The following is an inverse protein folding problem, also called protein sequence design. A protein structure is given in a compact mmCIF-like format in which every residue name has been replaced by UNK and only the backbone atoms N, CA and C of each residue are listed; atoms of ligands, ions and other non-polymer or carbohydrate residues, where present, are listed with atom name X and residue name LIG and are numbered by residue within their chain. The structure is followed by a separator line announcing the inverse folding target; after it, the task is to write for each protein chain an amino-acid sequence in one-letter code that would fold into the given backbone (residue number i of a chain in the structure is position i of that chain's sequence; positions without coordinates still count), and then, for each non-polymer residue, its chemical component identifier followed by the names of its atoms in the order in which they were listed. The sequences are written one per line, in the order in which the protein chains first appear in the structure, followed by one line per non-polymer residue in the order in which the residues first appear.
data_IF_870574138638
#
_entry.id   IF_870574138638
#
_cell.length_a   1.000
_cell.length_b   1.000
_cell.length_c   1.000
_cell.angle_alpha   90.00
_cell.angle_beta   90.00
_cell.angle_gamma   90.00
#
_symmetry.space_group_name_H-M   'P 1'
#
loop_
_entity.id
_entity.type
_entity.pdbx_description
1 polymer ?
#
# COMPACT_ATOMS: atom_id res chain seq x y z
N UNK A 1 -20.15 -18.29 9.17
CA UNK A 1 -21.11 -18.48 7.83
C UNK A 1 -19.58 -17.96 6.82
N UNK A 2 -20.29 -18.46 5.72
CA UNK A 2 -19.53 -18.56 4.44
C UNK A 2 -19.86 -16.58 3.78
N UNK A 3 -19.42 -16.07 3.49
CA UNK A 3 -19.14 -14.41 3.09
C UNK A 3 -18.45 -14.44 1.73
N UNK A 4 -19.39 -13.55 0.88
CA UNK A 4 -19.01 -13.31 -0.21
C UNK A 4 -18.25 -11.60 -0.36
N UNK A 5 -16.74 -11.63 -0.69
CA UNK A 5 -15.89 -10.77 -0.55
C UNK A 5 -15.50 -10.11 -2.32
N UNK A 6 -15.53 -9.33 -2.48
CA UNK A 6 -14.73 -8.58 -3.68
C UNK A 6 -13.49 -7.95 -3.58
N UNK A 7 -12.27 -8.32 -4.18
CA UNK A 7 -10.97 -7.46 -3.81
C UNK A 7 -10.56 -6.37 -5.19
N UNK A 8 -10.48 -5.78 -5.39
CA UNK A 8 -10.47 -5.10 -6.48
C UNK A 8 -8.27 -5.23 -6.28
N UNK A 9 -7.80 -5.32 -7.16
CA UNK A 9 -6.37 -5.38 -7.32
C UNK A 9 -6.05 -6.79 -6.60
N UNK A 10 -7.07 -7.59 -6.78
CA UNK A 10 -6.16 -8.91 -6.75
C UNK A 10 -5.31 -10.15 -7.12
N UNK A 11 -4.82 -9.19 -8.22
CA UNK A 11 -4.05 -9.48 -9.01
C UNK A 11 -2.22 -9.54 -8.57
N UNK A 12 -2.59 -7.88 -7.30
CA UNK A 12 -1.63 -7.75 -6.71
C UNK A 12 -0.79 -8.52 -5.71
N UNK A 13 0.29 -7.80 -5.22
CA UNK A 13 0.54 -8.70 -3.92
C UNK A 13 -0.10 -8.86 -3.11
N UNK A 14 -0.63 -7.74 -2.47
CA UNK A 14 -1.45 -7.70 -0.76
C UNK A 14 -3.25 -8.31 -1.05
N UNK A 15 -3.56 -7.92 -2.19
CA UNK A 15 -4.66 -8.00 -3.10
C UNK A 15 -5.13 -10.03 -3.24
N UNK A 16 -3.59 -10.75 -3.81
CA UNK A 16 -3.81 -12.82 -3.64
C UNK A 16 -3.56 -12.93 -2.25
N UNK A 17 -2.57 -12.55 -1.81
CA UNK A 17 -2.17 -12.84 -0.29
C UNK A 17 -3.61 -12.88 0.58
N UNK A 18 -4.62 -11.79 0.07
CA UNK A 18 -5.37 -11.35 1.39
C UNK A 18 -6.76 -12.63 0.75
N UNK A 19 -6.80 -12.39 -0.52
CA UNK A 19 -7.73 -13.15 -1.56
C UNK A 19 -7.27 -15.14 -1.01
N UNK A 20 -5.99 -15.51 -0.97
CA UNK A 20 -5.72 -16.65 -0.60
C UNK A 20 -6.24 -16.52 0.80
N UNK A 21 -6.21 -16.40 1.68
CA UNK A 21 -6.51 -16.33 3.16
C UNK A 21 -7.95 -16.09 3.28
N UNK A 22 -8.81 -15.70 2.66
CA UNK A 22 -9.86 -15.39 2.60
C UNK A 22 -10.91 -16.77 2.16
N UNK A 23 -10.10 -17.60 0.95
CA UNK A 23 -10.76 -18.72 0.47
C UNK A 23 -10.66 -19.87 1.37
N UNK A 24 -8.94 -19.84 2.09
CA UNK A 24 -8.73 -20.98 3.39
C UNK A 24 -9.45 -20.72 4.62
N UNK A 25 -10.51 -19.74 4.98
CA UNK A 25 -11.67 -19.54 5.61
C UNK A 25 -12.89 -19.64 5.49
N UNK A 26 -12.80 -20.32 3.75
CA UNK A 26 -14.21 -20.59 3.60
C UNK A 26 -15.04 -19.61 3.16
N UNK A 27 -14.88 -18.63 2.48
CA UNK A 27 -15.06 -17.08 1.91
C UNK A 27 -14.90 -17.63 0.41
N UNK A 28 -16.62 -16.63 -0.26
CA UNK A 28 -15.99 -16.48 -1.45
C UNK A 28 -15.48 -15.19 -1.87
N UNK A 29 -14.67 -15.34 -2.96
CA UNK A 29 -13.56 -14.26 -3.39
C UNK A 29 -13.83 -13.85 -4.73
N UNK A 30 -14.48 -13.01 -5.47
CA UNK A 30 -14.26 -12.28 -6.74
C UNK A 30 -13.23 -11.40 -6.61
N UNK A 31 -12.15 -10.98 -7.32
CA UNK A 31 -11.30 -10.51 -8.02
C UNK A 31 -10.81 -9.63 -9.07
N UNK A 32 -11.14 -8.35 -9.52
CA UNK A 32 -11.11 -7.17 -9.82
C UNK A 32 -10.49 -6.90 -10.28
N UNK A 33 -9.55 -7.00 -11.60
CA UNK A 33 -8.00 -6.61 -12.14
C UNK A 33 -8.09 -6.35 -14.03
N UNK A 34 -7.08 -5.56 -14.16
CA UNK A 34 -7.44 -5.14 -15.72
C UNK A 34 -6.44 -6.43 -16.46
N UNK A 35 -5.62 -7.03 -15.50
CA UNK A 35 -5.04 -8.07 -15.82
C UNK A 35 -5.72 -9.86 -15.72
N UNK A 36 -5.06 -10.75 -16.53
CA UNK A 36 -5.32 -11.70 -16.28
C UNK A 36 -4.35 -12.27 -15.73
N UNK A 37 -4.87 -13.48 -14.00
CA UNK A 37 -3.86 -13.81 -13.13
C UNK A 37 -4.69 -15.38 -12.68
N UNK A 38 -3.88 -16.40 -13.97
CA UNK A 38 -4.50 -17.63 -13.67
C UNK A 38 -4.47 -18.32 -12.66
N UNK A 39 -2.96 -17.89 -12.03
CA UNK A 39 -2.91 -18.34 -10.12
C UNK A 39 -4.41 -18.33 -9.49
N UNK A 40 -4.59 -16.96 -9.75
CA UNK A 40 -6.18 -16.87 -9.05
C UNK A 40 -6.87 -17.56 -9.04
N UNK A 41 -6.93 -18.44 -10.15
CA UNK A 41 -8.02 -19.65 -10.62
C UNK A 41 -7.55 -21.04 -9.64
N UNK A 42 -6.57 -21.04 -9.27
CA UNK A 42 -5.85 -22.51 -8.53
C UNK A 42 -5.65 -21.97 -6.99
N UNK A 43 -6.19 -20.43 -7.16
CA UNK A 43 -6.51 -20.40 -5.47
C UNK A 43 -8.34 -20.79 -5.41
N UNK A 44 -9.06 -20.82 -6.06
CA UNK A 44 -10.45 -21.11 -6.37
C UNK A 44 -11.09 -19.29 -6.01
N UNK A 45 -10.39 -18.33 -6.67
CA UNK A 45 -10.97 -17.27 -6.43
C UNK A 45 -11.34 -16.33 -7.95
N UNK A 46 -12.65 -16.16 -8.16
CA UNK A 46 -13.25 -15.83 -8.93
C UNK A 46 -12.49 -14.66 -9.65
N UNK A 47 -12.19 -15.09 -11.08
CA UNK A 47 -11.91 -13.21 -11.52
C UNK A 47 -12.91 -12.47 -12.43
N UNK A 48 -12.51 -11.58 -12.67
CA UNK A 48 -13.26 -10.50 -13.61
C UNK A 48 -12.46 -9.08 -14.41
N UNK A 49 -12.58 -9.07 -15.77
CA UNK A 49 -11.09 -8.49 -16.33
C UNK A 49 -12.02 -6.70 -16.04
N UNK A 50 -11.80 -6.03 -15.12
CA UNK A 50 -12.39 -4.71 -14.85
C UNK A 50 -10.84 -3.88 -14.80
N UNK A 51 -11.33 -2.35 -15.98
CA UNK A 51 -10.75 -1.13 -15.02
C UNK A 51 -11.75 -0.49 -14.04
N UNK A 52 -11.32 -0.39 -12.78
CA UNK A 52 -12.00 0.22 -11.88
C UNK A 52 -12.26 2.07 -12.34
N UNK A 53 -11.11 2.16 -13.46
CA UNK A 53 -11.34 3.93 -13.41
C UNK A 53 -12.43 3.98 -14.76
N UNK A 54 -13.24 2.92 -15.11
CA UNK A 54 -14.01 2.54 -16.58
C UNK A 54 -15.25 3.33 -15.77
N UNK A 55 -16.31 3.59 -16.59
CA UNK A 55 -17.62 4.09 -16.28
C UNK A 55 -18.34 2.78 -15.50
N UNK A 56 -18.60 3.56 -14.59
CA UNK A 56 -18.60 2.21 -12.94
C UNK A 56 -20.34 1.40 -13.44
N UNK A 57 -20.93 2.13 -14.43
CA UNK A 57 -22.26 1.19 -15.26
C UNK A 57 -22.04 0.01 -16.03
N UNK A 58 -20.36 0.01 -16.62
CA UNK A 58 -20.26 -1.30 -17.05
C UNK A 58 -19.88 -2.16 -16.24
N UNK A 59 -19.73 -2.30 -15.17
CA UNK A 59 -19.18 -3.27 -14.33
C UNK A 59 -20.09 -3.23 -12.60
N UNK A 60 -20.84 -2.52 -12.08
CA UNK A 60 -21.13 -2.31 -10.77
C UNK A 60 -22.34 -3.56 -10.59
N UNK A 61 -22.55 -4.53 -11.69
CA UNK A 61 -23.35 -5.75 -12.06
C UNK A 61 -22.94 -6.54 -11.31
N UNK A 62 -21.66 -6.55 -11.28
CA UNK A 62 -20.48 -7.92 -10.56
C UNK A 62 -20.89 -7.95 -9.21
N UNK A 63 -21.05 -6.68 -8.37
CA UNK A 63 -21.26 -5.99 -6.89
C UNK A 63 -21.67 -6.92 -6.19
N UNK A 64 -23.39 -7.20 -6.94
CA UNK A 64 -24.50 -7.49 -6.67
C UNK A 64 -24.74 -8.74 -5.93
N UNK A 65 -24.90 -9.42 -4.28
CA UNK A 65 -24.88 -9.71 -3.19
C UNK A 65 -23.81 -10.02 -2.93
N UNK A 66 -22.32 -9.14 -2.82
CA UNK A 66 -21.01 -9.35 -2.10
C UNK A 66 -21.80 -8.28 -1.00
N UNK A 67 -20.95 -8.90 0.33
CA UNK A 67 -21.23 -8.36 1.90
C UNK A 67 -20.23 -7.45 2.00
N UNK A 68 -19.06 -7.37 1.31
CA UNK A 68 -18.06 -6.36 1.31
C UNK A 68 -17.10 -6.19 0.61
N UNK A 69 -16.08 -5.54 0.41
CA UNK A 69 -15.43 -4.68 -0.77
C UNK A 69 -13.84 -4.36 0.45
N UNK A 70 -12.68 -5.01 -0.46
CA UNK A 70 -11.79 -4.49 0.01
C UNK A 70 -10.91 -4.22 -1.47
N UNK A 71 -10.55 -2.95 -1.26
CA UNK A 71 -9.83 -1.99 -2.02
C UNK A 71 -8.69 -1.68 -1.96
N UNK A 72 -8.10 -2.63 -2.59
CA UNK A 72 -6.30 -2.67 -2.72
C UNK A 72 -5.44 -2.46 -3.94
N UNK A 73 -6.94 -2.44 -4.99
CA UNK A 73 -5.97 -1.58 -6.81
C UNK A 73 -5.22 -0.16 -6.24
N UNK A 74 -4.01 -0.12 -6.72
CA UNK A 74 -4.12 1.43 -6.78
C UNK A 74 -2.66 1.18 -8.24
N UNK A 75 -2.45 2.45 -8.93
CA UNK A 75 -1.21 2.92 -9.43
C UNK A 75 -0.08 3.55 -8.12
N UNK A 76 0.90 2.13 -8.04
CA UNK A 76 1.74 2.46 -7.37
C UNK A 76 3.72 2.60 -8.04
N UNK A 77 3.90 3.77 -7.72
CA UNK A 77 5.14 4.58 -8.59
C UNK A 77 5.63 5.24 -7.88
N UNK A 78 7.15 5.75 -8.03
CA UNK A 78 7.72 6.87 -7.61
C UNK A 78 7.53 8.01 -8.59
N UNK A 79 7.98 7.73 -9.65
CA UNK A 79 7.59 8.58 -10.73
C UNK A 79 6.44 8.47 -12.20
N UNK A 80 5.84 9.42 -13.23
CA UNK A 80 4.81 9.18 -13.87
C UNK A 80 3.62 10.46 -13.97
N UNK A 81 3.00 10.64 -15.00
CA UNK A 81 2.01 11.98 -14.86
C UNK A 81 1.21 11.54 -14.17
N UNK A 82 0.58 13.07 -13.25
CA UNK A 82 -0.31 12.67 -11.67
C UNK A 82 -1.37 12.26 -12.91
N UNK A 83 -1.93 12.59 -14.02
CA UNK A 83 -3.69 12.32 -14.88
C UNK A 83 -3.42 10.33 -14.62
N UNK A 84 -2.59 9.82 -14.61
CA UNK A 84 -2.45 8.31 -14.61
C UNK A 84 -2.58 7.83 -13.15
N UNK A 85 -2.32 8.46 -12.49
CA UNK A 85 -2.03 8.28 -11.00
C UNK A 85 -3.89 8.37 -10.34
N UNK A 86 -4.05 9.53 -10.84
CA UNK A 86 -5.36 10.28 -10.40
C UNK A 86 -6.58 9.47 -11.38
N UNK A 87 -6.34 8.85 -12.53
CA UNK A 87 -7.63 7.88 -12.78
C UNK A 87 -7.08 7.01 -12.07
N UNK A 88 -6.59 6.07 -11.95
CA UNK A 88 -6.91 4.72 -10.84
C UNK A 88 -6.88 5.20 -9.42
N UNK A 89 -6.41 6.19 -9.16
CA UNK A 89 -6.34 6.10 -7.88
C UNK A 89 -7.46 6.99 -6.96
N UNK A 90 -7.88 7.71 -7.92
CA UNK A 90 -9.64 8.84 -7.40
C UNK A 90 -10.55 8.43 -8.20
N UNK A 91 -10.62 8.67 -8.97
CA UNK A 91 -11.79 8.45 -10.29
C UNK A 91 -11.66 6.48 -9.72
N UNK A 92 -11.03 5.55 -10.00
CA UNK A 92 -11.28 4.36 -9.86
C UNK A 92 -12.01 4.09 -7.94
N UNK A 93 -11.37 5.10 -7.56
CA UNK A 93 -11.89 4.86 -5.94
C UNK A 93 -12.60 5.45 -6.11
N UNK A 94 -13.31 6.38 -6.39
CA UNK A 94 -15.12 6.93 -6.69
C UNK A 94 -15.93 5.84 -7.25
N UNK A 95 -15.64 5.40 -8.41
CA UNK A 95 -16.21 4.30 -8.82
C UNK A 95 -16.44 3.08 -8.11
N UNK A 96 -15.67 2.64 -7.43
CA UNK A 96 -15.69 1.69 -5.94
C UNK A 96 -16.84 2.06 -5.07
N UNK A 97 -16.94 3.17 -4.43
CA UNK A 97 -17.36 4.00 -3.53
C UNK A 97 -19.25 4.32 -4.10
N UNK A 98 -19.22 4.21 -5.64
CA UNK A 98 -20.83 4.18 -5.88
C UNK A 98 -21.13 2.93 -6.63
N UNK A 99 -20.18 1.62 -6.43
CA UNK A 99 -20.51 0.75 -6.66
C UNK A 99 -20.91 0.04 -5.38
N UNK A 100 -20.63 -0.21 -4.46
CA UNK A 100 -20.91 -0.15 -2.88
C UNK A 100 -22.39 0.31 -2.78
N UNK A 101 -22.71 1.46 -3.15
CA UNK A 101 -23.77 1.94 -2.24
C UNK A 101 -24.78 1.82 -3.28
N UNK A 102 -24.94 1.62 -4.85
CA UNK A 102 -25.52 0.72 -6.10
C UNK A 102 -25.87 -0.36 -5.71
N UNK A 103 -24.98 -1.16 -4.98
CA UNK A 103 -25.06 -2.53 -4.91
C UNK A 103 -25.62 -2.62 -3.65
N UNK A 104 -25.83 -1.75 -2.26
CA UNK A 104 -25.99 -1.76 -1.04
C UNK A 104 -25.23 -2.38 -0.74
N UNK A 105 -24.04 -2.66 -0.59
CA UNK A 105 -22.57 -3.19 -0.24
C UNK A 105 -22.20 -2.04 0.88
N UNK A 106 -22.50 -2.81 2.10
CA UNK A 106 -22.49 -1.79 3.54
C UNK A 106 -20.90 -1.54 4.05
N UNK A 107 -19.76 -2.44 3.49
CA UNK A 107 -18.90 -2.25 4.39
C UNK A 107 -17.72 -2.65 3.21
N UNK A 108 -16.40 -1.47 3.14
CA UNK A 108 -15.67 -1.32 2.12
C UNK A 108 -14.00 -0.99 3.39
N UNK A 109 -13.03 -2.02 3.08
CA UNK A 109 -12.07 -1.83 3.55
C UNK A 109 -11.13 -0.91 2.25
N UNK A 110 -10.35 -0.07 2.62
CA UNK A 110 -9.69 0.56 1.74
C UNK A 110 -8.16 0.50 1.85
N UNK A 111 -7.25 0.22 1.38
CA UNK A 111 -5.50 0.08 1.40
C UNK A 111 -5.03 1.48 1.05
N UNK A 112 -4.95 2.24 2.08
CA UNK A 112 -4.22 3.61 1.65
C UNK A 112 -2.40 3.25 1.87
N UNK A 113 -1.79 4.30 2.32
CA UNK A 113 -0.23 4.33 2.27
C UNK A 113 -0.12 5.19 3.65
N UNK A 114 0.96 5.41 4.20
CA UNK A 114 1.48 6.27 5.10
C UNK A 114 2.16 7.40 4.34
N UNK A 115 2.80 7.49 3.29
CA UNK A 115 2.84 8.33 2.36
C UNK A 115 1.82 9.73 2.19
N UNK A 116 0.79 9.29 2.53
CA UNK A 116 -0.64 10.47 2.45
C UNK A 116 0.02 11.24 3.40
N UNK A 117 0.66 11.54 4.46
CA UNK A 117 1.10 12.38 5.14
C UNK A 117 2.37 12.75 4.94
N UNK A 118 3.34 11.99 4.35
CA UNK A 118 4.54 12.34 4.27
C UNK A 118 4.88 13.81 3.34
N UNK A 119 5.59 14.00 4.39
CA UNK A 119 6.05 16.26 4.05
C UNK A 119 7.25 16.23 3.64
N UNK A 120 8.15 14.94 3.90
CA UNK A 120 9.71 15.31 3.78
C UNK A 120 10.73 15.11 4.45
N UNK A 121 9.70 15.30 5.94
CA UNK A 121 10.18 15.96 7.23
C UNK A 121 10.59 14.13 7.74
N UNK A 122 11.18 13.98 9.39
CA UNK A 122 11.30 13.34 9.85
C UNK A 122 9.98 12.60 11.09
N UNK A 123 9.51 11.96 10.53
CA UNK A 123 7.78 11.22 11.62
C UNK A 123 8.26 9.95 11.89
N UNK A 124 8.22 10.15 13.36
CA UNK A 124 8.76 9.64 14.26
C UNK A 124 7.77 9.40 15.64
N UNK A 125 7.07 7.94 15.02
CA UNK A 125 6.23 7.51 16.12
C UNK A 125 4.90 8.32 16.25
N UNK A 126 4.25 9.39 14.84
CA UNK A 126 3.83 9.53 14.98
C UNK A 126 1.89 8.74 15.12
N UNK A 127 0.86 9.11 15.37
CA UNK A 127 -0.45 8.34 15.21
C UNK A 127 -1.37 9.54 14.01
N UNK A 128 -2.34 8.97 13.77
CA UNK A 128 -3.47 9.06 12.70
C UNK A 128 -4.19 10.94 12.66
N UNK A 129 -3.65 11.35 14.01
CA UNK A 129 -3.93 12.84 13.74
C UNK A 129 -3.10 13.92 13.52
N UNK A 130 -1.99 13.28 12.77
CA UNK A 130 -1.06 14.02 11.79
C UNK A 130 -1.57 14.63 10.87
N UNK A 131 -1.19 15.80 9.89
CA UNK A 131 -2.12 16.23 9.48
C UNK A 131 -1.59 15.94 7.80
N UNK A 132 -2.29 16.32 6.75
CA UNK A 132 -1.81 15.98 5.66
C UNK A 132 -1.11 17.02 4.86
N UNK A 133 -0.60 16.98 4.21
CA UNK A 133 0.78 17.77 3.86
C UNK A 133 -0.33 18.93 2.69
N UNK A 134 0.43 20.34 3.07
CA UNK A 134 -0.43 21.01 1.78
C UNK A 134 0.31 21.00 0.47
N UNK A 135 1.72 20.33 0.22
CA UNK A 135 2.68 19.73 -0.65
C UNK A 135 2.44 18.79 -0.68
N UNK A 136 2.80 17.89 -1.93
CA UNK A 136 3.15 16.82 -2.14
C UNK A 136 4.40 16.51 -3.13
N UNK A 137 5.79 15.70 -3.21
CA UNK A 137 6.43 15.85 -3.49
C UNK A 137 6.14 14.63 -5.11
N UNK A 138 4.94 14.03 -5.00
CA UNK A 138 4.80 13.19 -5.99
C UNK A 138 3.23 12.96 -5.63
N UNK A 139 3.04 12.34 -7.18
CA UNK A 139 2.26 12.16 -7.63
C UNK A 139 1.19 10.93 -6.85
N UNK A 140 1.81 9.92 -6.44
CA UNK A 140 1.46 9.01 -5.49
C UNK A 140 0.82 9.30 -4.06
N UNK A 141 1.58 9.81 -3.44
CA UNK A 141 1.14 10.38 -2.21
C UNK A 141 0.22 10.89 -2.34
N UNK A 142 -0.10 12.18 -3.01
CA UNK A 142 -0.94 13.26 -3.28
C UNK A 142 -2.53 12.44 -3.70
N UNK A 143 -2.74 11.48 -4.78
CA UNK A 143 -3.51 10.83 -5.33
C UNK A 143 -4.24 9.46 -4.39
N UNK A 144 -3.32 9.25 -3.68
CA UNK A 144 -3.57 8.29 -2.09
C UNK A 144 -4.06 9.09 -0.93
N UNK A 145 -3.76 10.17 -0.48
CA UNK A 145 -4.09 11.02 0.16
C UNK A 145 -5.82 11.40 -0.11
N UNK A 146 -5.87 12.18 -1.41
CA UNK A 146 -6.97 12.62 -2.21
C UNK A 146 -8.38 11.20 -1.88
N UNK A 147 -7.42 10.26 -2.56
CA UNK A 147 -8.75 8.98 -2.15
C UNK A 147 -9.16 8.22 -0.65
N UNK A 148 -7.69 8.70 0.07
CA UNK A 148 -8.15 8.42 1.43
C UNK A 148 -9.14 9.04 2.18
N UNK A 149 -8.87 10.24 1.67
CA UNK A 149 -10.28 11.36 2.35
C UNK A 149 -11.55 11.01 1.82
N UNK A 150 -11.61 10.79 1.05
CA UNK A 150 -13.02 10.69 -0.14
C UNK A 150 -13.46 9.41 0.25
N UNK A 151 -12.82 8.62 0.60
CA UNK A 151 -13.43 6.78 1.53
C UNK A 151 -13.73 7.30 2.92
N UNK A 152 -13.12 7.99 3.55
CA UNK A 152 -13.22 8.29 4.63
C UNK A 152 -14.58 9.21 5.14
N UNK A 153 -14.70 10.03 4.51
CA UNK A 153 -15.80 11.06 3.88
C UNK A 153 -17.07 10.13 3.41
N UNK A 154 -16.57 9.46 2.53
CA UNK A 154 -17.87 8.45 2.17
C UNK A 154 -18.80 7.42 3.09
N UNK A 155 -18.22 7.90 4.35
CA UNK A 155 -18.81 6.75 5.40
C UNK A 155 -20.01 7.61 6.29
N UNK A 156 -21.25 6.70 6.03
CA UNK A 156 -22.23 7.11 7.13
C UNK A 156 -22.59 6.14 8.05
N UNK A 157 -21.98 5.29 8.32
CA UNK A 157 -22.56 4.60 9.30
C UNK A 157 -23.37 3.82 9.03
N UNK A 158 -24.29 4.01 7.75
CA UNK A 158 -25.83 3.18 7.74
C UNK A 158 -25.89 2.77 6.46
N UNK A 159 -25.19 3.43 4.90
CA UNK A 159 -25.81 2.57 3.68
C UNK A 159 -24.18 2.27 3.16
N UNK A 160 -22.85 3.44 3.92
CA UNK A 160 -21.88 2.57 3.93
C UNK A 160 -20.81 2.91 4.94
N UNK A 161 -19.76 1.85 5.51
CA UNK A 161 -19.00 2.20 6.41
C UNK A 161 -18.05 2.00 5.19
N UNK A 162 -16.94 2.44 6.26
CA UNK A 162 -15.16 2.62 5.74
C UNK A 162 -14.26 2.34 6.73
N UNK A 163 -13.36 1.63 6.35
CA UNK A 163 -12.18 1.72 7.48
C UNK A 163 -11.26 1.86 6.28
N UNK A 164 -10.15 2.46 6.77
CA UNK A 164 -8.53 3.04 5.84
C UNK A 164 -8.04 2.62 6.67
N UNK A 165 -7.00 1.31 5.94
CA UNK A 165 -5.77 1.04 6.55
C UNK A 165 -4.19 1.93 5.74
N UNK A 166 -3.25 1.84 6.36
CA UNK A 166 -2.13 2.53 5.94
C UNK A 166 -1.28 1.69 6.42
N UNK A 167 -0.63 0.82 5.74
CA UNK A 167 0.47 -0.35 5.75
C UNK A 167 1.56 0.70 5.32
N UNK A 168 2.70 0.05 6.00
CA UNK A 168 3.85 0.76 5.97
C UNK A 168 5.08 -0.45 5.31
N UNK A 169 5.95 -0.24 3.79
CA UNK A 169 6.71 -0.93 3.34
C UNK A 169 6.03 -2.40 3.58
N UNK A 170 5.10 -2.82 3.20
CA UNK A 170 4.84 -4.56 2.89
C UNK A 170 5.62 -5.03 2.49
N UNK A 171 6.32 -6.31 2.86
CA UNK A 171 6.72 -6.94 2.65
C UNK A 171 6.83 -8.42 2.84
N UNK A 172 7.70 -9.60 2.32
CA UNK A 172 7.38 -11.16 2.48
C UNK A 172 7.34 -12.01 1.43
N UNK A 173 6.77 -13.38 1.59
CA UNK A 173 7.05 -14.39 0.31
C UNK A 173 5.87 -13.96 -0.50
N UNK A 174 6.21 -13.88 -2.10
CA UNK A 174 5.33 -13.35 -2.78
C UNK A 174 5.36 -11.59 -3.60
N UNK A 175 6.19 -10.87 -2.74
CA UNK A 175 6.47 -9.37 -2.84
C UNK A 175 6.91 -9.18 -4.29
N UNK A 176 6.45 -8.64 -5.01
CA UNK A 176 6.63 -8.35 -6.39
C UNK A 176 7.74 -7.22 -6.36
N UNK A 177 7.51 -6.11 -5.50
CA UNK A 177 8.07 -4.75 -5.80
C UNK A 177 9.44 -4.41 -4.73
N UNK A 178 9.10 -4.10 -3.67
CA UNK A 178 10.09 -3.51 -2.54
C UNK A 178 11.56 -4.79 -2.84
N UNK A 179 11.27 -5.80 -2.23
CA UNK A 179 12.18 -7.05 -2.03
C UNK A 179 12.91 -7.27 -3.63
N UNK A 180 12.02 -7.50 -4.70
CA UNK A 180 13.03 -7.35 -5.61
C UNK A 180 13.51 -6.93 -6.63
N UNK A 181 12.75 -4.99 -5.97
CA UNK A 181 13.91 -4.21 -6.38
C UNK A 181 15.26 -3.74 -5.62
N UNK A 182 15.26 -4.00 -4.32
CA UNK A 182 16.16 -4.21 -3.70
C UNK A 182 17.53 -5.08 -3.88
N UNK A 183 16.73 -6.31 -4.54
CA UNK A 183 17.88 -7.90 -4.98
C UNK A 183 18.20 -7.58 -6.20
N UNK A 184 17.45 -6.93 -7.22
CA UNK A 184 17.83 -6.45 -8.20
C UNK A 184 19.20 -5.13 -8.18
N UNK A 185 18.50 -4.25 -7.51
CA UNK A 185 19.69 -2.78 -7.45
C UNK A 185 20.87 -4.13 -6.83
N UNK A 186 21.03 -4.69 -5.72
CA UNK A 186 22.35 -5.26 -5.36
C UNK A 186 22.98 -6.04 -6.17
N UNK A 187 21.98 -6.47 -7.01
CA UNK A 187 23.07 -7.65 -7.96
C UNK A 187 23.65 -7.21 -8.93
N UNK A 188 23.00 -5.66 -9.33
CA UNK A 188 23.85 -5.06 -10.17
C UNK A 188 24.28 -3.94 -9.97
N UNK A 189 25.25 -3.73 -8.66
CA UNK A 189 25.85 -3.34 -7.91
C UNK A 189 25.65 -1.44 -7.70
N UNK A 190 24.37 -1.34 -7.86
CA UNK A 190 23.93 0.04 -8.29
C UNK A 190 23.16 0.22 -6.23
N UNK A 191 22.97 -0.48 -5.82
CA UNK A 191 22.22 -0.48 -3.85
C UNK A 191 23.21 0.73 -3.33
N UNK A 192 22.91 1.81 -2.93
CA UNK A 192 23.62 2.74 -2.36
C UNK A 192 23.04 3.63 -1.14
N UNK A 193 23.84 3.22 -0.01
CA UNK A 193 22.98 3.89 0.82
C UNK A 193 22.55 5.47 0.36
N UNK A 194 21.57 6.22 1.37
CA UNK A 194 21.49 7.81 1.11
C UNK A 194 21.23 8.06 2.35
N UNK A 195 22.13 8.46 3.11
CA UNK A 195 22.40 9.45 4.47
C UNK A 195 23.60 8.42 5.40
N UNK A 196 23.38 9.08 6.53
CA UNK A 196 24.41 8.07 7.47
C UNK A 196 24.00 6.40 7.92
N UNK A 197 22.67 6.39 7.53
CA UNK A 197 21.53 4.91 8.01
C UNK A 197 21.03 4.93 8.88
N UNK A 198 21.17 5.76 9.72
CA UNK A 198 20.37 5.79 11.30
C UNK A 198 18.93 5.95 11.32
N UNK A 199 18.10 6.12 10.02
CA UNK A 199 17.07 6.18 9.88
C UNK A 199 16.25 5.14 10.34
N UNK A 200 15.77 4.99 10.63
CA UNK A 200 14.02 3.74 11.37
C UNK A 200 13.00 4.23 10.75
N UNK A 201 12.52 2.97 10.04
CA UNK A 201 11.38 2.71 9.21
C UNK A 201 10.37 1.48 9.86
N UNK A 202 8.99 1.27 10.21
CA UNK A 202 8.57 0.82 10.30
C UNK A 202 8.22 0.04 8.85
N UNK A 203 7.79 -1.52 9.24
CA UNK A 203 8.01 -2.43 7.76
C UNK A 203 6.33 -3.34 8.14
N UNK A 204 5.76 -3.71 7.38
CA UNK A 204 4.67 -4.44 7.56
C UNK A 204 4.95 -5.90 6.74
N UNK A 205 5.33 -7.10 7.54
CA UNK A 205 4.82 -8.29 6.96
C UNK A 205 3.49 -8.64 6.75
N UNK A 206 3.56 -9.36 4.99
CA UNK A 206 2.40 -9.62 4.19
C UNK A 206 1.35 -10.35 5.14
N UNK A 207 1.27 -11.25 6.11
CA UNK A 207 0.13 -12.10 6.72
C UNK A 207 -0.35 -11.17 7.97
N UNK A 208 0.60 -10.14 8.38
CA UNK A 208 -0.09 -9.11 9.42
C UNK A 208 -1.28 -7.96 8.65
N UNK A 209 -0.11 -7.60 7.28
CA UNK A 209 -0.75 -6.52 6.47
C UNK A 209 -2.17 -7.27 6.10
N UNK A 210 -2.51 -9.01 5.92
CA UNK A 210 -3.99 -9.32 5.32
C UNK A 210 -4.56 -9.41 6.57
N UNK A 211 -3.84 -10.06 7.97
CA UNK A 211 -4.49 -10.42 9.23
C UNK A 211 -5.28 -8.30 9.62
N UNK A 212 -4.90 -7.23 9.25
CA UNK A 212 -5.44 -6.25 9.53
C UNK A 212 -6.26 -6.11 8.55
N UNK A 213 -6.40 -6.24 7.41
CA UNK A 213 -7.11 -5.96 6.49
C UNK A 213 -8.84 -6.91 6.93
N UNK A 214 -8.33 -8.14 7.24
CA UNK A 214 -9.62 -8.84 7.94
C UNK A 214 -10.11 -8.72 9.24
N UNK A 215 -9.29 -7.83 10.10
CA UNK A 215 -9.43 -7.18 11.20
C UNK A 215 -10.81 -5.97 10.78
N UNK A 216 -10.07 -5.05 10.00
CA UNK A 216 -11.42 -3.83 9.66
C UNK A 216 -12.08 -4.79 9.37
N UNK A 217 -12.47 -5.52 8.25
CA UNK A 217 -13.63 -5.97 7.71
C UNK A 217 -14.60 -6.23 8.84
N UNK A 218 -13.78 -6.90 9.77
CA UNK A 218 -14.82 -7.77 10.84
C UNK A 218 -15.33 -6.38 11.78
N UNK A 219 -14.44 -5.64 12.23
CA UNK A 219 -14.66 -4.26 12.59
C UNK A 219 -16.33 -3.91 11.90
N UNK A 220 -16.54 -3.41 10.60
CA UNK A 220 -17.07 -2.82 10.26
C UNK A 220 -18.56 -4.05 10.15
N UNK A 221 -18.03 -5.40 10.25
CA UNK A 221 -19.39 -6.09 10.15
C UNK A 221 -20.38 -6.14 11.50
N UNK A 222 -19.27 -5.96 12.26
CA UNK A 222 -19.67 -6.07 14.08
C UNK A 222 -20.19 -4.79 14.65
N UNK A 223 -20.86 -4.14 13.58
CA UNK A 223 -20.75 -2.58 13.66
C UNK A 223 -20.14 -2.22 15.36
N UNK A 224 -18.70 -2.10 14.87
CA UNK A 224 -18.28 -1.17 15.78
C UNK A 224 -17.84 0.19 15.12
N UNK A 225 -18.57 0.79 16.18
CA UNK A 225 -19.19 2.34 15.73
C UNK A 225 -17.53 3.18 15.58
N UNK A 226 -16.73 2.58 16.69
CA UNK A 226 -15.24 3.13 16.98
C UNK A 226 -14.48 3.14 15.46
N UNK A 227 -14.46 1.86 14.45
CA UNK A 227 -13.47 1.98 13.55
C UNK A 227 -14.25 2.70 12.24
N UNK A 228 -15.67 3.39 11.99
CA UNK A 228 -16.19 3.62 10.55
C UNK A 228 -15.49 4.70 10.48
N UNK A 229 -15.60 5.36 9.46
CA UNK A 229 -14.77 6.35 8.86
C UNK A 229 -13.16 6.83 8.95
N UNK A 230 -12.67 5.80 9.62
CA UNK A 230 -11.21 6.31 10.48
C UNK A 230 -10.26 5.74 9.67
N UNK A 231 -9.49 6.26 9.53
CA UNK A 231 -7.71 5.42 9.09
C UNK A 231 -7.17 5.32 10.38
N UNK A 232 -6.11 4.11 9.95
CA UNK A 232 -5.62 3.13 10.62
C UNK A 232 -3.61 2.93 10.19
N UNK A 233 -2.65 3.13 10.41
CA UNK A 233 -1.64 2.83 11.07
C UNK A 233 -1.03 1.38 11.01
N UNK A 234 -0.59 0.72 10.16
CA UNK A 234 -0.54 -0.86 10.03
C UNK A 234 1.39 -0.77 9.68
N UNK A 235 1.52 -1.71 10.81
CA UNK A 235 3.08 -2.35 10.59
C UNK A 235 3.20 -3.08 12.04
N UNK A 236 4.58 -4.06 12.01
CA UNK A 236 4.95 -4.40 13.39
C UNK A 236 4.80 -3.99 14.34
N UNK A 237 5.12 -2.77 14.57
CA UNK A 237 5.36 -1.58 15.16
C UNK A 237 6.66 -2.07 16.37
N UNK A 238 7.15 -1.95 15.40
CA UNK A 238 8.89 -2.46 15.97
C UNK A 238 9.64 -1.69 14.86
N UNK A 239 10.20 -0.05 14.86
CA UNK A 239 10.63 0.29 14.25
C UNK A 239 12.19 0.03 13.81
N UNK A 240 12.79 -0.69 12.89
CA UNK A 240 13.71 -1.08 12.23
C UNK A 240 15.06 0.14 11.41
N UNK A 241 16.17 0.22 12.08
CA UNK A 241 17.32 0.66 11.05
C UNK A 241 16.96 0.34 9.85
N UNK A 242 16.92 0.83 8.59
CA UNK A 242 16.06 0.77 7.58
C UNK A 242 17.57 -0.34 6.91
N UNK A 243 18.57 0.45 6.90
CA UNK A 243 19.97 -0.30 5.86
C UNK A 243 20.41 -1.29 6.82
N UNK A 244 20.05 -1.35 7.64
CA UNK A 244 19.92 -3.05 9.21
C UNK A 244 19.28 -3.65 8.14
N UNK A 245 17.96 -3.70 7.80
CA UNK A 245 16.76 -4.72 7.62
C UNK A 245 17.60 -5.00 6.24
N UNK A 246 17.84 -3.84 5.29
CA UNK A 246 18.35 -4.34 3.75
C UNK A 246 19.34 -4.96 3.64
N UNK A 247 20.24 -4.79 4.77
CA UNK A 247 21.76 -5.85 4.86
C UNK A 247 21.34 -6.89 5.43
N UNK A 248 20.47 -7.11 5.81
CA UNK A 248 19.77 -8.54 6.53
C UNK A 248 19.30 -9.16 5.35
N UNK A 249 18.13 -8.84 4.73
CA UNK A 249 17.56 -9.28 3.42
C UNK A 249 18.87 -9.76 2.66
N UNK A 250 19.76 -8.90 2.73
CA UNK A 250 20.92 -9.06 1.36
C UNK A 250 21.98 -10.53 2.31
N UNK A 251 21.64 -10.60 3.24
CA UNK A 251 22.71 -11.68 3.64
C UNK A 251 21.86 -13.09 3.27
N UNK A 252 20.74 -12.99 3.58
CA UNK A 252 19.40 -14.16 3.79
C UNK A 252 19.72 -14.44 1.85
N UNK A 253 19.77 -13.81 0.93
CA UNK A 253 20.17 -13.95 -0.54
C UNK A 253 21.45 -14.15 -0.67
N UNK A 254 22.33 -14.44 0.29
CA UNK A 254 24.16 -14.23 -0.35
C UNK A 254 24.33 -13.66 -0.80
N UNK A 255 23.74 -12.51 -0.79
CA UNK A 255 24.54 -10.96 -1.29
C UNK A 255 25.32 -9.97 -0.17
N UNK A 256 26.21 -9.22 -1.24
CA UNK A 256 27.25 -8.37 -0.24
C UNK A 256 26.36 -7.28 0.70
N UNK A 257 26.84 -7.02 1.96
CA UNK A 257 26.17 -5.50 2.24
C UNK A 257 26.53 -4.59 0.91
N UNK A 258 25.51 -3.98 1.49
CA UNK A 258 25.64 -2.20 0.91
C UNK A 258 26.84 -1.44 1.84
N UNK A 259 28.27 -1.19 0.53
CA UNK A 259 28.93 -0.72 0.81
C UNK A 259 29.18 1.03 0.55
N UNK A 260 28.20 1.77 -0.19
CA UNK A 260 28.48 2.41 -0.77
C UNK A 260 27.68 3.65 -0.38
N UNK A 261 27.90 4.62 0.09
CA UNK A 261 26.93 5.85 0.41
C UNK A 261 26.43 7.09 -0.08
N UNK A 262 25.75 7.85 -0.18
CA UNK A 262 25.75 9.08 0.02
C UNK A 262 25.15 10.28 0.36
N UNK A 263 25.82 11.30 1.13
CA UNK A 263 24.83 12.02 1.73
C UNK A 263 23.52 12.33 1.02
N UNK A 264 22.82 12.75 2.13
CA UNK A 264 21.14 13.12 1.77
C UNK A 264 21.03 14.26 1.19
N UNK A 265 21.76 15.06 1.35
CA UNK A 265 21.63 16.33 0.30
C UNK A 265 22.34 16.25 -1.08
N UNK A 266 23.95 15.85 -1.04
CA UNK A 266 23.77 15.45 -2.87
C UNK A 266 22.63 14.46 -3.24
N UNK A 267 22.26 13.54 -2.52
CA UNK A 267 21.08 12.81 -3.22
C UNK A 267 20.05 13.58 -3.91
N UNK A 268 19.76 14.27 -2.84
CA UNK A 268 18.15 15.37 -3.52
C UNK A 268 18.53 16.51 -4.53
N UNK A 269 19.76 16.82 -4.35
CA UNK A 269 20.32 17.95 -5.56
C UNK A 269 20.57 16.64 -7.20
N UNK A 270 20.65 15.74 -6.94
CA UNK A 270 21.04 14.81 -8.11
C UNK A 270 19.45 14.45 -8.82
N UNK A 271 18.61 14.11 -7.15
CA UNK A 271 17.05 13.94 -7.43
C UNK A 271 16.32 15.25 -8.64
N UNK A 272 16.31 16.36 -7.91
CA UNK A 272 16.03 17.74 -8.15
C UNK A 272 16.62 17.88 -9.73
N UNK A 273 17.79 17.52 -10.06
CA UNK A 273 18.26 17.92 -11.51
C UNK A 273 17.67 16.54 -12.39
N UNK A 274 18.09 14.86 -11.99
CA UNK A 274 16.92 14.22 -12.81
C UNK A 274 15.32 14.15 -13.10
N UNK A 275 14.78 14.88 -12.22
CA UNK A 275 13.43 15.30 -11.88
C UNK A 275 13.03 16.20 -12.89
N UNK A 276 13.90 17.45 -13.06
CA UNK A 276 13.99 18.52 -14.13
C UNK A 276 14.23 18.06 -15.21
N UNK A 277 14.92 17.49 -16.11
CA UNK A 277 15.12 16.49 -16.85
C UNK A 277 14.33 15.80 -17.40
N UNK A 278 13.74 14.80 -16.94
CA UNK A 278 12.70 14.17 -17.07
C UNK A 278 11.40 14.91 -17.34
N UNK A 279 10.87 15.80 -16.93
CA UNK A 279 9.90 17.31 -16.95
C UNK A 279 10.16 17.69 -18.39
N UNK A 280 11.34 18.29 -18.79
CA UNK A 280 11.94 18.92 -19.72
C UNK A 280 11.67 17.73 -20.78
N UNK A 281 11.99 16.34 -21.05
CA UNK A 281 11.87 15.55 -21.56
C UNK A 281 10.26 15.11 -22.39
N UNK A 282 9.59 14.95 -21.16
CA UNK A 282 8.26 14.78 -21.46
C UNK A 282 7.57 16.16 -21.96
N UNK A 283 7.83 17.23 -22.03
CA UNK A 283 7.74 18.44 -22.89
C UNK A 283 7.55 17.70 -24.19
N UNK A 284 8.81 17.57 -24.74
CA UNK A 284 8.89 17.05 -26.22
C UNK A 284 8.53 15.70 -26.44
N UNK A 285 7.78 15.00 -25.55
CA UNK A 285 6.77 13.46 -25.87
C UNK A 285 7.97 12.08 -25.56
N UNK A 286 9.26 12.64 -24.73
CA UNK A 286 10.12 11.50 -24.37
C UNK A 286 9.61 10.81 -22.83
N UNK A 287 9.11 10.04 -22.55
CA UNK A 287 8.94 9.33 -21.33
C UNK A 287 10.03 8.68 -20.74
N UNK A 288 10.71 9.51 -20.03
CA UNK A 288 11.74 9.07 -19.14
C UNK A 288 11.29 8.92 -17.46
N UNK A 289 12.09 7.76 -16.74
CA UNK A 289 11.98 7.56 -15.64
C UNK A 289 12.84 7.99 -14.85
N UNK A 290 13.23 9.14 -14.10
CA UNK A 290 14.40 9.07 -13.56
C UNK A 290 14.63 7.85 -12.19
N UNK A 291 15.89 7.59 -12.42
CA UNK A 291 16.49 6.84 -11.31
C UNK A 291 16.28 6.88 -9.53
N UNK A 292 16.36 8.24 -9.66
CA UNK A 292 16.27 8.85 -7.89
C UNK A 292 15.36 9.89 -8.39
N UNK A 293 14.11 10.06 -7.52
CA UNK A 293 13.28 11.12 -7.58
C UNK A 293 13.57 11.99 -5.84
N UNK A 294 13.20 12.91 -5.64
CA UNK A 294 13.09 13.69 -4.17
C UNK A 294 12.28 12.75 -3.04
N UNK A 295 11.01 12.90 -3.47
CA UNK A 295 10.57 11.56 -2.85
C UNK A 295 11.15 10.01 -2.61
N UNK A 296 11.69 9.62 -3.22
CA UNK A 296 12.85 8.64 -3.00
C UNK A 296 13.53 8.81 -1.78
N UNK A 297 14.45 9.76 -2.58
CA UNK A 297 15.40 9.90 -1.52
C UNK A 297 15.19 10.21 -0.01
N UNK A 298 14.06 11.36 0.08
CA UNK A 298 13.35 11.09 1.67
C UNK A 298 12.81 9.88 2.16
N UNK A 299 12.16 8.93 1.43
CA UNK A 299 11.67 7.53 1.97
C UNK A 299 12.98 6.64 2.40
N UNK A 300 14.45 7.08 1.59
CA UNK A 300 15.21 6.21 1.89
C UNK A 300 16.36 6.90 3.01
N UNK A 301 16.03 7.95 3.62
CA UNK A 301 16.94 8.66 4.13
C UNK A 301 15.81 9.64 5.63
N UNK A 302 14.94 9.38 5.41
CA UNK A 302 13.61 9.68 6.70
C UNK A 302 13.39 8.83 8.08
N UNK A 303 13.51 9.40 9.22
CA UNK A 303 12.50 8.29 9.96
C UNK A 303 10.93 8.47 9.81
N UNK A 304 10.89 7.17 9.49
CA UNK A 304 9.36 7.04 9.39
C UNK A 304 8.80 5.76 10.03
N UNK A 305 7.92 5.81 11.15
CA UNK A 305 7.34 4.76 12.14
C UNK A 305 6.20 5.68 12.80
N UNK A 306 5.23 4.47 13.09
CA UNK A 306 4.13 4.89 13.67
C UNK A 306 3.77 4.66 14.63
N UNK A 307 2.76 5.03 15.56
CA UNK A 307 1.66 4.44 16.56
C UNK A 307 0.92 3.40 16.02
N UNK A 308 0.76 2.18 16.43
CA UNK A 308 -0.53 1.30 15.83
C UNK A 308 -1.22 1.13 16.73
N UNK A 309 -1.40 2.14 18.10
CA UNK A 309 -1.90 1.71 19.00
C UNK A 309 -3.59 2.23 18.99
N UNK A 310 -4.19 2.91 17.56
CA UNK A 310 -5.39 2.86 17.49
C UNK A 310 -5.73 2.00 16.88
N UNK A 311 -4.84 1.25 15.90
CA UNK A 311 -5.50 -0.59 15.25
C UNK A 311 -5.79 -1.39 16.03
N UNK A 312 -5.01 -1.82 17.26
CA UNK A 312 -4.66 -2.09 18.61
C UNK A 312 -5.87 -2.10 18.83
N UNK A 313 -6.63 -0.78 19.79
CA UNK A 313 -7.52 -0.86 20.10
C UNK A 313 -9.58 -1.21 19.43
N UNK A 314 -8.70 -0.25 18.26
CA UNK A 314 -10.00 -0.43 17.54
C UNK A 314 -10.74 -1.61 16.52
N UNK A 315 -9.49 -1.95 16.27
CA UNK A 315 -9.54 -3.27 15.01
C UNK A 315 -9.14 -4.31 15.80
N UNK A 316 -8.63 -4.41 16.59
CA UNK A 316 -7.85 -5.46 17.67
C UNK A 316 -7.09 -6.08 17.07
N UNK A 317 -6.33 -5.15 16.11
CA UNK A 317 -4.96 -5.56 15.60
C UNK A 317 -3.89 -5.76 16.42
N UNK A 318 -2.80 -6.97 16.49
CA UNK A 318 -1.55 -7.94 16.90
C UNK A 318 -0.81 -8.26 15.73
N UNK A 319 0.07 -7.90 15.98
CA UNK A 319 1.34 -8.46 14.47
C UNK A 319 1.55 -10.06 15.07
N UNK A 320 1.34 -10.97 14.34
CA UNK A 320 1.30 -12.29 14.52
C UNK A 320 2.83 -12.32 15.24
N UNK A 321 3.81 -11.88 14.49
CA UNK A 321 5.67 -11.77 14.98
C UNK A 321 6.39 -10.88 14.82
N UNK A 322 7.44 -10.58 15.03
CA UNK A 322 8.91 -9.59 15.34
C UNK A 322 9.00 -9.82 13.81
N UNK A 323 9.92 -8.73 13.34
CA UNK A 323 10.76 -9.09 12.11
C UNK A 323 11.51 -9.51 12.09
N UNK A 324 12.29 -9.79 13.04
CA UNK A 324 13.11 -10.75 12.88
C UNK A 324 12.42 -12.67 12.44
N UNK A 325 11.48 -12.63 13.66
CA UNK A 325 10.66 -13.69 12.82
C UNK A 325 10.23 -13.78 11.70
N UNK A 326 9.69 -12.46 11.22
CA UNK A 326 8.93 -12.44 9.36
C UNK A 326 10.51 -12.75 8.80
N UNK A 327 11.24 -12.25 8.79
CA UNK A 327 12.43 -12.60 7.77
C UNK A 327 13.20 -14.28 8.02
N UNK A 328 13.06 -14.84 9.11
CA UNK A 328 13.60 -15.99 9.23
C UNK A 328 12.10 -17.10 8.65
N UNK A 329 10.94 -16.64 8.68
CA UNK A 329 9.64 -17.44 7.99
C UNK A 329 9.87 -17.21 6.77
N UNK A 330 10.55 -15.88 6.03
CA UNK A 330 10.26 -16.00 5.10
C UNK A 330 11.69 -16.37 3.69
N UNK A 331 12.45 -16.34 4.99
CA UNK A 331 13.93 -16.48 4.13
C UNK A 331 14.64 -17.29 4.74
N UNK A 332 14.45 -18.04 6.07
CA UNK A 332 15.21 -19.22 6.28
C UNK A 332 15.61 -20.30 6.19
#
# INVERSE_FOLDING_TARGET
MSKRYIITGGGGFVGKALGAKLRAQGHEVLSLARGSYPELAQLGIKTAKVDIASPVEEWQKLFVGYDGVFHTAAKVDMWGPYEDFFKTNVIGTRNIIEACKRAGIRNLVFTSSPSVIHDGNDLEGINEQYPYPKHFDAAYPKTKAIAEQEVCAANDGVTLRTVTLRPHLIWGPGDTNLIPTILERAKAGRLTQIGDGSNKVDLTYIDDCVAAHIAAMRALEQDSTEAFGKAYFISQGEPVPMWGWINELLAKHNLPPVKRSIPKTLALWLAYILEGVAKALNVIGVRYKPLLTRFLVSEMSTHHYFSIAAAKRDLGYQPSCTISQAMEQAFG
#
